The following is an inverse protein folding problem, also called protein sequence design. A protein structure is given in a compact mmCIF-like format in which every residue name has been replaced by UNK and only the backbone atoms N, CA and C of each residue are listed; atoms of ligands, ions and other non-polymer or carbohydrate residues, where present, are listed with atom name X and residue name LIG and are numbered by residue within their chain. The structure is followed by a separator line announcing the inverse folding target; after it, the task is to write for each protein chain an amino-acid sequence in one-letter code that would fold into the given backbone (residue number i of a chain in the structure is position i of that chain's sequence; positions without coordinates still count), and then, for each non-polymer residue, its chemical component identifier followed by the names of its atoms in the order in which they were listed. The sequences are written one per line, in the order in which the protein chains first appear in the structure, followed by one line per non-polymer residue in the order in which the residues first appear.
data_IF_574845975426
#
_entry.id   IF_574845975426
#
_cell.length_a   1.000
_cell.length_b   1.000
_cell.length_c   1.000
_cell.angle_alpha   90.00
_cell.angle_beta   90.00
_cell.angle_gamma   90.00
#
_symmetry.space_group_name_H-M   'P 1'
#
loop_
_entity.id
_entity.type
_entity.pdbx_description
1 polymer ?
#
# COMPACT_ATOMS: atom_id res chain seq x y z
N UNK A 1 -6.98 -10.18 9.15
CA UNK A 1 -7.51 -10.22 7.59
C UNK A 1 -6.18 -9.04 7.25
N UNK A 2 -5.31 -9.54 6.41
CA UNK A 2 -4.00 -9.00 5.50
C UNK A 2 -4.54 -8.84 3.92
N UNK A 3 -3.57 -7.76 3.20
CA UNK A 3 -3.58 -7.49 2.08
C UNK A 3 -2.55 -7.53 1.65
N UNK A 4 -1.96 -8.45 1.09
CA UNK A 4 -0.57 -8.26 0.44
C UNK A 4 -0.61 -8.40 -1.11
N UNK A 5 0.20 -7.28 -1.49
CA UNK A 5 0.84 -6.73 -2.79
C UNK A 5 1.54 -8.11 -3.06
N UNK A 6 1.37 -8.71 -4.05
CA UNK A 6 2.21 -10.16 -4.32
C UNK A 6 3.08 -10.16 -5.84
N UNK A 7 3.63 -9.38 -6.03
CA UNK A 7 4.47 -9.48 -7.25
C UNK A 7 5.56 -11.06 -7.66
N UNK A 8 5.41 -11.45 -8.46
CA UNK A 8 6.19 -12.55 -8.75
C UNK A 8 7.69 -12.42 -10.03
N UNK A 9 8.74 -12.92 -9.25
CA UNK A 9 9.76 -12.27 -9.88
C UNK A 9 9.89 -14.42 -11.01
N UNK A 10 9.92 -13.83 -12.39
CA UNK A 10 10.32 -15.17 -13.11
C UNK A 10 10.79 -15.01 -14.03
N UNK A 11 12.15 -15.93 -14.69
CA UNK A 11 13.00 -15.70 -16.16
C UNK A 11 11.91 -15.52 -17.20
N UNK A 12 11.01 -17.10 -16.93
CA UNK A 12 10.40 -16.53 -18.53
C UNK A 12 8.85 -17.60 -17.47
N UNK A 13 7.71 -17.42 -18.42
CA UNK A 13 6.65 -18.71 -18.68
C UNK A 13 7.05 -19.54 -18.28
N UNK A 14 8.16 -20.61 -18.56
CA UNK A 14 8.81 -21.97 -18.14
C UNK A 14 9.00 -21.91 -16.40
N UNK A 15 9.56 -21.18 -16.18
CA UNK A 15 10.19 -21.45 -14.58
C UNK A 15 8.73 -21.02 -14.00
N UNK A 16 7.73 -20.12 -14.39
CA UNK A 16 6.39 -19.53 -14.11
C UNK A 16 5.61 -21.15 -13.82
N UNK A 17 5.33 -21.47 -15.17
CA UNK A 17 4.79 -22.62 -14.88
C UNK A 17 5.11 -24.35 -14.17
N UNK A 18 6.35 -24.08 -14.12
CA UNK A 18 7.38 -24.90 -13.05
C UNK A 18 7.44 -24.29 -11.97
N UNK A 19 6.63 -23.60 -10.96
CA UNK A 19 6.87 -23.21 -9.71
C UNK A 19 8.28 -22.35 -9.48
N UNK A 20 9.08 -22.42 -10.56
CA UNK A 20 10.55 -21.80 -10.15
C UNK A 20 10.56 -20.23 -9.89
N UNK A 21 9.85 -19.54 -8.82
CA UNK A 21 9.87 -18.07 -9.05
C UNK A 21 9.75 -17.59 -7.44
N UNK A 22 9.98 -16.69 -7.30
CA UNK A 22 10.15 -15.77 -6.01
C UNK A 22 8.99 -14.87 -6.19
N UNK A 23 8.63 -15.12 -4.61
CA UNK A 23 7.23 -14.49 -4.63
C UNK A 23 8.08 -12.71 -4.13
N UNK A 24 7.25 -11.33 -4.32
CA UNK A 24 8.26 -10.14 -4.22
C UNK A 24 6.89 -9.35 -3.39
N UNK A 25 6.99 -9.11 -1.88
CA UNK A 25 5.86 -7.97 -1.46
C UNK A 25 6.19 -7.08 -1.82
N UNK A 26 5.02 -6.12 -2.50
CA UNK A 26 5.29 -5.14 -3.03
C UNK A 26 5.03 -4.20 -1.83
N UNK A 27 3.44 -4.53 -1.30
CA UNK A 27 2.94 -3.26 -0.01
C UNK A 27 1.72 -4.44 1.15
N UNK A 28 1.95 -4.46 2.26
CA UNK A 28 1.02 -4.78 3.16
C UNK A 28 -0.05 -3.81 3.53
N UNK A 29 -1.29 -4.19 2.51
CA UNK A 29 -2.17 -3.17 3.38
C UNK A 29 -2.69 -4.06 4.74
N UNK A 30 -2.22 -3.23 5.74
CA UNK A 30 -3.00 -3.87 7.05
C UNK A 30 -4.06 -3.39 7.78
N UNK A 31 -4.91 -4.59 8.18
CA UNK A 31 -6.76 -3.94 8.75
C UNK A 31 -7.40 -3.11 7.68
N UNK A 32 -7.23 -3.20 6.51
CA UNK A 32 -8.20 -2.74 5.41
C UNK A 32 -8.23 -3.47 4.27
N UNK A 33 -9.85 -3.86 3.99
CA UNK A 33 -10.16 -4.52 2.40
C UNK A 33 -9.81 -3.52 1.11
N UNK A 34 -8.92 -3.78 0.89
CA UNK A 34 -8.89 -2.32 -0.58
C UNK A 34 -9.48 -3.02 -1.56
N UNK A 35 -9.99 -4.32 -1.80
CA UNK A 35 -10.47 -4.97 -2.96
C UNK A 35 -12.18 -4.41 -3.15
N UNK A 36 -12.33 -3.82 -2.02
CA UNK A 36 -13.99 -3.61 -1.86
C UNK A 36 -13.91 -1.67 -2.34
N UNK A 37 -13.29 -1.32 -2.73
CA UNK A 37 -13.41 0.02 -3.63
C UNK A 37 -13.84 -0.43 -5.15
N UNK A 38 -14.89 0.56 -5.17
CA UNK A 38 -15.87 0.65 -6.10
C UNK A 38 -15.18 0.29 -7.93
N UNK A 39 -14.40 0.81 -8.36
CA UNK A 39 -13.39 0.63 -9.41
C UNK A 39 -12.83 -0.77 -9.52
N UNK A 40 -12.40 -1.72 -8.52
CA UNK A 40 -12.15 -2.92 -8.89
C UNK A 40 -13.42 -3.41 -9.18
N UNK A 41 -14.63 -3.46 -8.40
CA UNK A 41 -15.77 -4.00 -8.11
C UNK A 41 -16.22 -3.82 -9.68
N UNK A 42 -16.43 -2.79 -10.30
CA UNK A 42 -17.29 -2.20 -11.26
C UNK A 42 -16.32 -3.28 -12.60
N UNK A 43 -15.22 -2.94 -12.19
CA UNK A 43 -14.10 -3.84 -13.66
C UNK A 43 -14.42 -5.06 -13.23
N UNK A 44 -14.79 -5.79 -12.51
CA UNK A 44 -14.97 -7.58 -12.39
C UNK A 44 -15.48 -8.12 -12.84
N UNK A 45 -15.11 -9.47 -13.84
CA UNK A 45 -16.46 -9.47 -14.77
C UNK A 45 -17.09 -10.09 -13.92
N UNK A 46 -17.24 -10.79 -12.79
CA UNK A 46 -18.42 -11.66 -11.92
C UNK A 46 -18.32 -10.69 -10.49
N UNK A 47 -18.79 -9.77 -10.72
CA UNK A 47 -19.10 -8.96 -9.31
C UNK A 47 -19.47 -9.52 -7.74
N UNK A 48 -20.46 -10.59 -8.60
CA UNK A 48 -21.26 -11.44 -7.40
C UNK A 48 -20.25 -12.44 -6.81
N UNK A 49 -19.37 -12.86 -7.45
CA UNK A 49 -18.46 -13.47 -7.06
C UNK A 49 -17.55 -12.71 -5.67
N UNK A 50 -17.43 -11.52 -5.51
CA UNK A 50 -16.65 -10.84 -4.72
C UNK A 50 -17.56 -10.69 -3.55
N UNK A 51 -19.11 -10.49 -3.92
CA UNK A 51 -20.27 -10.48 -2.81
C UNK A 51 -20.20 -11.76 -2.36
N UNK A 52 -20.28 -13.34 -2.92
CA UNK A 52 -20.31 -13.90 -1.86
C UNK A 52 -19.32 -14.43 -1.62
N UNK A 53 -18.13 -13.89 -2.27
CA UNK A 53 -16.57 -14.33 -0.70
C UNK A 53 -16.57 -13.41 0.44
N UNK A 54 -16.97 -11.54 0.26
CA UNK A 54 -16.98 -11.40 1.24
C UNK A 54 -18.09 -12.14 2.23
N UNK A 55 -19.51 -12.25 1.98
CA UNK A 55 -20.21 -13.16 2.93
C UNK A 55 -19.93 -14.23 3.34
N UNK A 56 -19.11 -14.82 2.73
CA UNK A 56 -18.51 -16.29 2.97
C UNK A 56 -17.25 -15.84 4.24
N UNK A 57 -16.81 -14.68 4.19
CA UNK A 57 -15.83 -14.43 5.66
C UNK A 57 -16.41 -14.65 6.51
N UNK A 58 -17.67 -14.56 6.86
CA UNK A 58 -18.64 -14.29 8.02
C UNK A 58 -18.19 -13.27 9.08
N UNK A 59 -17.65 -12.13 8.84
CA UNK A 59 -17.68 -10.92 9.02
C UNK A 59 -18.98 -10.59 9.51
N UNK A 60 -19.42 -11.11 11.23
CA UNK A 60 -20.42 -10.73 11.24
C UNK A 60 -20.81 -9.34 12.23
N UNK A 61 -20.12 -9.16 12.71
CA UNK A 61 -19.76 -8.02 14.35
C UNK A 61 -18.92 -6.96 13.45
N UNK A 62 -18.82 -6.28 12.23
CA UNK A 62 -18.27 -5.49 11.50
C UNK A 62 -18.86 -4.25 11.38
N UNK A 63 -18.11 -3.14 11.68
CA UNK A 63 -19.12 -1.61 11.39
C UNK A 63 -18.08 -0.93 10.56
N UNK A 64 -18.85 -0.57 9.42
CA UNK A 64 -18.61 0.55 8.55
C UNK A 64 -18.83 1.71 8.67
N UNK A 65 -18.01 2.86 8.84
CA UNK A 65 -17.73 3.99 9.10
C UNK A 65 -18.31 4.67 7.76
N UNK A 66 -19.61 5.26 7.57
CA UNK A 66 -19.92 6.26 6.77
C UNK A 66 -19.10 7.83 7.13
N UNK A 67 -17.85 8.19 6.19
CA UNK A 67 -17.28 9.70 6.57
C UNK A 67 -18.73 10.90 5.94
N UNK A 68 -18.41 12.18 6.69
CA UNK A 68 -19.18 12.82 6.16
C UNK A 68 -18.37 13.31 4.61
N UNK A 69 -19.51 14.36 4.25
CA UNK A 69 -19.35 14.56 2.61
C UNK A 69 -18.36 15.35 2.61
N UNK A 70 -17.77 16.40 3.57
CA UNK A 70 -16.78 17.34 3.68
C UNK A 70 -15.60 16.46 4.12
N UNK A 71 -15.54 15.43 4.28
CA UNK A 71 -14.48 14.56 4.43
C UNK A 71 -12.85 14.72 3.02
N UNK A 72 -12.31 14.99 3.35
CA UNK A 72 -10.83 14.45 2.75
C UNK A 72 -11.27 12.85 2.14
N UNK A 73 -11.77 12.21 2.83
CA UNK A 73 -11.51 10.68 2.15
C UNK A 73 -12.86 10.43 1.71
N UNK A 74 -13.65 11.63 1.15
CA UNK A 74 -14.82 11.62 0.68
C UNK A 74 -14.66 11.95 -0.95
N UNK A 75 -13.51 10.59 -1.26
CA UNK A 75 -13.44 10.94 -3.03
C UNK A 75 -13.87 9.59 -3.69
N UNK A 76 -14.08 10.23 -4.78
CA UNK A 76 -14.45 8.85 -5.98
C UNK A 76 -13.73 7.55 -5.64
N UNK A 77 -12.02 7.52 -5.59
CA UNK A 77 -11.11 6.84 -5.43
C UNK A 77 -11.39 5.98 -3.87
N UNK A 78 -12.05 6.58 -3.09
CA UNK A 78 -11.89 5.81 -1.57
C UNK A 78 -13.68 5.17 -1.27
N UNK A 79 -14.44 5.99 -2.55
CA UNK A 79 -15.46 5.07 -2.61
C UNK A 79 -15.44 3.42 -2.71
N UNK A 80 -16.86 3.04 -2.01
CA UNK A 80 -17.06 1.62 -1.91
C UNK A 80 -17.80 1.08 -2.79
N UNK A 81 -17.58 -0.40 -3.09
CA UNK A 81 -18.60 -0.96 -4.09
C UNK A 81 -20.21 -1.17 -3.01
N UNK A 82 -21.33 -0.65 -3.95
CA UNK A 82 -22.50 -0.72 -2.97
C UNK A 82 -22.88 -2.49 -2.83
N UNK A 83 -22.68 -3.09 -3.61
CA UNK A 83 -22.59 -4.67 -3.54
C UNK A 83 -21.69 -5.02 -2.92
N UNK A 84 -21.14 -4.87 -2.28
CA UNK A 84 -20.10 -5.04 -0.86
C UNK A 84 -20.38 -4.33 0.44
N UNK A 85 -21.51 -3.86 0.16
CA UNK A 85 -22.05 -2.86 1.55
C UNK A 85 -23.01 -4.40 2.28
N UNK A 86 -22.96 -5.22 2.98
CA UNK A 86 -23.93 -6.09 3.20
C UNK A 86 -24.92 -5.79 4.52
N UNK A 87 -25.72 -5.71 4.76
CA UNK A 87 -27.15 -5.25 5.58
C UNK A 87 -26.76 -6.26 6.61
N UNK A 88 -25.87 -7.15 7.12
CA UNK A 88 -25.42 -7.62 7.90
C UNK A 88 -24.30 -6.72 8.72
N UNK A 89 -24.00 -5.71 8.32
CA UNK A 89 -22.80 -4.78 8.86
C UNK A 89 -23.40 -3.68 9.90
N UNK A 90 -23.08 -3.24 10.40
CA UNK A 90 -23.32 -2.06 11.21
C UNK A 90 -22.87 -0.78 10.74
N UNK A 91 -23.79 0.30 10.24
CA UNK A 91 -23.27 1.56 9.71
C UNK A 91 -22.75 2.56 10.92
N UNK A 92 -21.76 3.13 11.18
CA UNK A 92 -21.68 4.34 12.00
C UNK A 92 -21.53 5.67 11.09
N UNK A 93 -22.70 6.35 11.34
CA UNK A 93 -22.79 7.60 10.58
C UNK A 93 -22.03 8.80 11.75
N UNK A 94 -21.35 9.53 11.00
CA UNK A 94 -20.83 11.01 11.87
C UNK A 94 -21.79 12.04 11.27
N UNK A 95 -22.35 12.20 10.51
CA UNK A 95 -22.82 13.70 10.01
C UNK A 95 -23.47 13.47 8.94
N UNK A 96 -23.34 14.72 7.77
CA UNK A 96 -23.86 14.75 6.58
C UNK A 96 -23.53 13.80 5.63
N UNK A 97 -23.69 12.63 5.52
CA UNK A 97 -23.11 11.43 4.68
C UNK A 97 -22.60 11.52 3.44
N UNK A 98 -21.88 10.68 3.34
CA UNK A 98 -21.90 10.54 1.75
C UNK A 98 -22.17 9.32 0.79
N UNK A 99 -23.18 8.47 1.36
CA UNK A 99 -23.81 7.38 0.89
C UNK A 99 -24.98 6.79 2.15
N UNK A 100 -26.12 6.24 1.36
CA UNK A 100 -27.11 5.47 2.19
C UNK A 100 -26.47 4.26 3.11
N UNK A 101 -26.85 3.67 3.88
CA UNK A 101 -26.62 2.38 4.36
C UNK A 101 -27.66 1.69 3.32
N UNK A 102 -27.32 -0.01 3.01
CA UNK A 102 -27.94 -0.91 2.18
C UNK A 102 -29.28 -1.21 3.28
N UNK A 103 -30.66 -1.36 2.63
CA UNK A 103 -31.63 -1.86 2.91
C UNK A 103 -31.88 -3.16 4.12
N UNK A 104 -32.49 -2.18 5.16
CA UNK A 104 -32.28 -3.51 6.35
C UNK A 104 -30.80 -3.70 7.11
N UNK A 105 -30.28 -2.51 6.77
CA UNK A 105 -28.72 -2.91 7.75
C UNK A 105 -29.22 -1.94 8.93
N UNK A 106 -28.36 -2.16 10.00
CA UNK A 106 -28.20 -1.23 11.22
C UNK A 106 -27.22 -0.35 11.04
N UNK A 107 -27.75 1.25 10.96
CA UNK A 107 -27.33 2.28 10.91
C UNK A 107 -27.40 3.04 12.79
N UNK A 108 -26.16 3.70 13.29
CA UNK A 108 -25.95 4.45 14.63
C UNK A 108 -25.08 5.45 14.37
N UNK A 109 -25.82 6.72 14.68
CA UNK A 109 -25.34 7.64 14.31
C UNK A 109 -24.05 8.10 16.00
N UNK A 110 -22.68 8.23 15.50
CA UNK A 110 -22.23 8.59 16.48
C UNK A 110 -22.36 9.36 17.75
N UNK A 111 -23.34 10.20 17.73
CA UNK A 111 -23.96 11.50 19.00
C UNK A 111 -24.69 10.55 19.48
N UNK A 112 -25.31 9.84 19.36
CA UNK A 112 -25.94 8.38 20.34
C UNK A 112 -25.10 7.34 20.68
N UNK A 113 -23.76 7.27 20.30
CA UNK A 113 -23.06 6.11 21.04
C UNK A 113 -21.93 7.11 22.20
N UNK A 114 -21.98 6.33 23.35
CA UNK A 114 -21.35 6.95 24.42
C UNK A 114 -20.37 5.92 24.53
N UNK A 115 -18.94 6.22 24.91
CA UNK A 115 -18.31 4.89 25.41
C UNK A 115 -17.64 5.41 27.05
N UNK A 116 -18.04 4.34 28.03
CA UNK A 116 -18.01 4.13 29.10
C UNK A 116 -16.71 2.87 29.79
N UNK A 117 -16.37 3.21 30.64
CA UNK A 117 -14.84 2.50 31.11
C UNK A 117 -15.82 1.19 32.03
N UNK A 118 -15.50 -0.12 31.78
CA UNK A 118 -15.83 -1.24 32.34
C UNK A 118 -14.85 -2.25 32.48
N UNK A 119 -14.31 -2.28 34.62
CA UNK A 119 -13.04 -2.38 34.74
C UNK A 119 -12.23 -1.99 33.67
N UNK A 120 -11.03 -2.96 33.28
CA UNK A 120 -10.16 -2.91 32.24
C UNK A 120 -10.58 -2.21 30.80
N UNK A 121 -11.62 -2.86 30.68
CA UNK A 121 -12.52 -2.26 29.04
C UNK A 121 -12.83 -1.10 29.11
N UNK A 122 -13.17 -0.79 28.04
CA UNK A 122 -13.78 0.29 26.65
C UNK A 122 -14.83 0.24 26.04
N UNK A 123 -16.23 -0.03 27.04
CA UNK A 123 -17.22 0.00 25.91
C UNK A 123 -18.04 1.29 25.09
N UNK A 124 -18.59 0.49 24.45
CA UNK A 124 -19.31 1.64 23.84
C UNK A 124 -20.79 1.40 23.66
N UNK A 125 -21.71 2.06 23.77
CA UNK A 125 -23.27 1.79 23.87
C UNK A 125 -24.30 2.60 23.45
N UNK A 126 -25.08 2.64 22.70
CA UNK A 126 -26.52 3.50 22.81
C UNK A 126 -26.83 4.20 24.01
N UNK A 127 -26.81 5.97 23.67
CA UNK A 127 -27.39 6.84 24.95
C UNK A 127 -28.77 6.07 25.60
N UNK A 128 -29.71 6.04 24.52
CA UNK A 128 -31.14 5.33 25.37
C UNK A 128 -30.75 4.12 26.44
N UNK A 129 -30.16 3.18 26.09
CA UNK A 129 -29.35 2.11 26.63
C UNK A 129 -30.20 1.00 25.58
N UNK A 130 -30.26 1.12 24.16
CA UNK A 130 -30.85 0.14 23.55
C UNK A 130 -29.67 -0.30 22.70
N UNK A 131 -30.03 -1.70 22.30
CA UNK A 131 -29.10 -3.08 21.47
C UNK A 131 -28.18 -3.42 22.19
N UNK A 132 -27.55 -4.40 21.73
CA UNK A 132 -26.06 -4.44 22.45
C UNK A 132 -24.88 -3.71 22.50
N UNK A 133 -24.22 -3.53 23.62
CA UNK A 133 -23.26 -2.98 23.44
C UNK A 133 -22.13 -3.38 22.56
N UNK A 134 -21.45 -2.67 22.15
CA UNK A 134 -20.00 -2.66 20.99
C UNK A 134 -18.97 -2.50 21.79
N UNK A 135 -17.98 -3.27 21.48
CA UNK A 135 -16.31 -3.05 22.25
C UNK A 135 -15.62 -2.09 21.50
N UNK A 136 -15.01 -1.14 22.39
CA UNK A 136 -14.43 0.27 21.68
C UNK A 136 -13.24 -0.07 20.27
N UNK A 137 -12.48 -1.28 20.21
CA UNK A 137 -11.65 -1.24 19.14
C UNK A 137 -12.54 -2.03 17.74
N UNK A 138 -13.84 -2.59 18.30
CA UNK A 138 -14.65 -2.26 17.10
C UNK A 138 -14.97 -1.08 16.30
N UNK A 139 -15.46 -0.28 17.03
CA UNK A 139 -16.06 1.10 16.96
C UNK A 139 -15.09 2.00 16.54
N UNK A 140 -13.88 2.06 17.02
CA UNK A 140 -12.90 2.87 16.07
C UNK A 140 -11.88 2.09 15.13
N UNK A 141 -12.47 0.55 14.98
CA UNK A 141 -11.70 -0.39 13.96
C UNK A 141 -11.22 0.09 12.74
N UNK A 142 -12.25 0.70 11.82
CA UNK A 142 -12.09 1.63 10.64
C UNK A 142 -11.06 2.71 10.74
N UNK A 143 -11.19 3.74 11.26
CA UNK A 143 -10.66 5.19 12.26
C UNK A 143 -9.07 4.74 12.26
N UNK A 144 -8.65 3.55 12.88
CA UNK A 144 -7.44 2.42 13.26
C UNK A 144 -7.23 2.08 12.01
N UNK A 145 -7.80 1.57 10.97
CA UNK A 145 -6.91 0.75 10.29
C UNK A 145 -7.02 1.93 9.07
N UNK A 146 -7.61 2.75 9.09
CA UNK A 146 -7.06 3.91 8.27
C UNK A 146 -5.52 4.43 8.55
N UNK A 147 -5.17 4.41 9.89
CA UNK A 147 -3.79 5.39 10.32
C UNK A 147 -2.94 4.04 9.86
N UNK A 148 -3.36 3.01 10.30
CA UNK A 148 -2.04 1.88 10.24
C UNK A 148 -2.19 1.19 8.81
N UNK A 149 -3.03 1.11 8.05
CA UNK A 149 -3.30 0.78 6.61
C UNK A 149 -1.47 0.55 5.90
N UNK A 150 -0.91 1.27 5.86
CA UNK A 150 0.41 1.62 5.36
C UNK A 150 1.83 1.58 6.58
N UNK A 151 1.36 0.94 7.45
CA UNK A 151 2.17 0.74 8.51
C UNK A 151 3.31 -0.10 8.96
N UNK A 152 2.91 -1.04 7.67
CA UNK A 152 4.14 -2.46 7.69
C UNK A 152 5.11 -1.91 7.06
N UNK A 153 6.16 -2.05 7.43
CA UNK A 153 7.36 -1.10 7.89
C UNK A 153 8.45 -1.86 9.01
N UNK A 154 8.33 -3.05 8.58
CA UNK A 154 8.78 -4.02 9.85
C UNK A 154 10.15 -3.93 10.03
N UNK A 155 11.05 -3.62 8.99
CA UNK A 155 12.58 -3.46 8.49
C UNK A 155 13.24 -2.25 8.89
N UNK A 156 13.88 -1.70 10.28
CA UNK A 156 14.85 -0.50 9.85
C UNK A 156 15.76 -0.79 8.75
N UNK A 157 16.67 0.12 9.14
CA UNK A 157 17.85 0.38 8.08
C UNK A 157 18.79 1.26 8.58
N UNK A 158 19.81 1.11 8.66
CA UNK A 158 21.20 1.83 8.88
C UNK A 158 21.70 2.05 6.97
N UNK A 159 22.54 2.39 6.58
CA UNK A 159 23.29 2.99 5.44
C UNK A 159 22.70 2.14 4.33
N UNK A 160 22.92 0.57 4.41
CA UNK A 160 22.69 -0.77 3.56
C UNK A 160 21.58 -1.52 4.38
N UNK A 161 20.62 -1.71 3.98
CA UNK A 161 19.92 -3.06 3.97
C UNK A 161 19.97 -4.35 3.29
N UNK A 162 20.29 -5.44 3.34
CA UNK A 162 20.36 -6.69 2.31
C UNK A 162 18.72 -6.92 2.34
N UNK A 163 18.72 -7.48 0.94
CA UNK A 163 17.78 -7.98 0.70
C UNK A 163 16.90 -9.39 1.99
N UNK A 164 15.78 -9.47 2.35
CA UNK A 164 15.21 -9.88 3.44
C UNK A 164 14.39 -11.19 2.90
N UNK A 165 13.95 -12.22 3.25
CA UNK A 165 13.24 -12.78 2.27
C UNK A 165 12.54 -14.25 3.99
N UNK A 166 11.81 -15.06 3.07
CA UNK A 166 11.48 -15.90 4.23
C UNK A 166 11.30 -17.03 3.19
N UNK A 167 11.81 -17.91 2.96
CA UNK A 167 11.65 -18.98 1.78
C UNK A 167 11.75 -18.22 0.62
N UNK A 168 11.13 -18.65 -0.61
CA UNK A 168 10.97 -17.85 -1.92
C UNK A 168 10.30 -16.24 -1.60
N UNK A 169 9.87 -16.27 -0.56
CA UNK A 169 8.97 -14.96 -0.21
C UNK A 169 9.71 -13.86 -0.06
N UNK A 170 10.63 -12.86 -0.63
CA UNK A 170 10.99 -11.73 -0.43
C UNK A 170 9.88 -10.41 0.13
N UNK A 171 10.37 -10.04 1.64
CA UNK A 171 9.46 -9.41 2.57
C UNK A 171 10.31 -8.04 2.83
N UNK A 172 11.29 -7.96 2.31
CA UNK A 172 11.94 -6.47 2.07
C UNK A 172 13.12 -6.49 1.41
N UNK A 173 12.29 -5.85 0.11
CA UNK A 173 14.04 -5.42 -1.28
C UNK A 173 14.92 -4.81 -0.55
N UNK A 174 16.08 -4.90 -1.07
CA UNK A 174 17.19 -4.64 -1.07
C UNK A 174 17.23 -3.23 -0.69
N UNK A 175 17.95 -1.99 -0.24
CA UNK A 175 17.82 -0.57 -0.12
C UNK A 175 19.01 -0.40 0.72
N UNK A 176 19.54 1.05 0.60
CA UNK A 176 20.52 1.83 0.77
C UNK A 176 19.82 3.31 0.95
N UNK A 177 19.97 4.27 1.97
CA UNK A 177 19.37 5.13 2.55
C UNK A 177 20.99 5.86 2.28
N UNK A 178 21.38 7.14 1.95
CA UNK A 178 22.67 8.31 1.83
C UNK A 178 21.62 9.58 1.84
N UNK A 179 23.02 10.02 2.57
CA UNK A 179 22.54 11.27 2.65
C UNK A 179 22.85 12.20 1.52
N UNK A 180 21.53 13.24 1.18
CA UNK A 180 21.27 13.75 0.21
C UNK A 180 22.82 14.37 -0.34
N UNK A 181 23.31 15.37 0.77
CA UNK A 181 24.72 16.21 0.61
C UNK A 181 25.75 15.19 -0.11
N UNK A 182 25.83 13.82 0.70
CA UNK A 182 27.28 13.04 0.08
C UNK A 182 26.49 12.45 -1.93
N UNK A 183 25.72 13.19 -2.44
CA UNK A 183 25.37 12.95 -4.18
C UNK A 183 25.79 14.29 -4.84
N UNK A 184 27.05 14.51 -4.50
CA UNK A 184 28.14 15.59 -5.19
C UNK A 184 27.76 15.78 -6.25
N UNK A 185 27.87 14.45 -7.05
CA UNK A 185 27.43 14.49 -8.95
C UNK A 185 26.49 15.41 -8.84
N UNK A 186 25.09 14.98 -8.48
CA UNK A 186 23.48 15.69 -8.79
C UNK A 186 23.59 17.45 -8.56
N UNK A 187 25.09 17.86 -8.44
CA UNK A 187 25.01 19.00 -8.32
C UNK A 187 26.38 19.04 -9.96
N UNK A 188 27.02 18.47 -10.17
CA UNK A 188 27.52 19.21 -11.44
C UNK A 188 26.40 19.44 -12.57
N UNK A 189 27.19 20.98 -13.20
CA UNK A 189 26.73 21.43 -14.30
C UNK A 189 26.53 20.78 -15.67
N UNK A 190 27.28 20.31 -15.98
CA UNK A 190 27.52 19.52 -17.04
C UNK A 190 26.93 18.30 -17.72
N UNK A 191 25.84 17.96 -18.53
CA UNK A 191 25.26 16.59 -18.41
C UNK A 191 26.02 15.43 -18.58
N UNK A 192 26.77 15.42 -19.09
CA UNK A 192 27.84 14.34 -19.58
C UNK A 192 28.76 13.73 -18.34
N UNK A 193 29.44 15.13 -18.18
CA UNK A 193 30.52 14.38 -16.28
C UNK A 193 29.35 14.30 -15.79
N UNK A 194 27.94 14.68 -15.11
CA UNK A 194 26.70 14.63 -14.01
C UNK A 194 26.67 13.00 -14.41
N UNK A 195 26.64 12.89 -15.89
CA UNK A 195 26.02 11.14 -15.92
C UNK A 195 27.22 10.22 -15.63
N UNK A 196 28.49 10.31 -15.79
CA UNK A 196 29.46 9.65 -16.28
C UNK A 196 30.43 10.07 -14.25
N UNK A 197 29.89 11.04 -13.66
CA UNK A 197 29.52 10.83 -11.99
C UNK A 197 28.86 10.05 -11.27
N UNK A 198 27.57 10.63 -11.61
CA UNK A 198 26.23 9.51 -10.80
C UNK A 198 26.94 7.61 -11.01
N UNK A 199 27.08 7.42 -12.91
CA UNK A 199 28.06 5.82 -12.55
C UNK A 199 28.83 5.56 -11.85
N UNK A 200 29.91 6.15 -11.63
CA UNK A 200 30.53 5.97 -10.68
C UNK A 200 30.59 6.05 -9.32
N UNK A 201 29.81 6.88 -8.64
CA UNK A 201 28.68 7.11 -7.42
C UNK A 201 28.05 6.14 -7.56
N UNK A 202 27.37 5.41 -8.22
CA UNK A 202 26.39 3.78 -8.13
C UNK A 202 27.50 2.87 -7.77
N UNK A 203 28.85 2.67 -8.39
CA UNK A 203 29.48 1.54 -8.44
C UNK A 203 30.04 1.55 -7.48
N UNK A 204 30.56 2.77 -6.85
CA UNK A 204 30.99 3.03 -5.42
C UNK A 204 29.86 2.62 -4.23
N UNK A 205 29.22 2.96 -4.16
CA UNK A 205 28.33 2.74 -3.41
C UNK A 205 27.38 0.99 -3.47
N UNK A 206 27.71 0.53 -4.39
CA UNK A 206 27.29 -0.93 -4.81
C UNK A 206 25.73 -0.89 -5.05
N UNK A 207 25.54 0.30 -5.93
CA UNK A 207 23.40 0.59 -6.12
C UNK A 207 23.53 -0.55 -7.12
N UNK A 208 22.14 -0.76 -7.66
CA UNK A 208 21.66 -1.51 -8.62
C UNK A 208 21.60 -0.56 -10.16
N UNK A 209 21.36 -0.96 -11.15
CA UNK A 209 21.39 -0.06 -12.55
C UNK A 209 19.78 0.53 -11.93
N UNK A 210 18.97 -0.38 -11.74
CA UNK A 210 17.19 -0.01 -11.49
C UNK A 210 16.75 -0.02 -10.38
N UNK A 211 16.16 0.94 -10.05
CA UNK A 211 15.16 0.98 -8.69
C UNK A 211 14.06 2.21 -8.44
N UNK A 212 14.17 2.41 -7.15
CA UNK A 212 12.76 3.14 -6.80
C UNK A 212 13.55 4.56 -5.61
N UNK A 213 13.42 5.10 -5.89
CA UNK A 213 14.15 6.67 -5.29
C UNK A 213 12.94 7.06 -4.52
N UNK A 214 13.16 7.24 -3.33
CA UNK A 214 12.20 7.79 -2.34
C UNK A 214 13.15 9.12 -1.46
N UNK A 215 12.56 9.91 -1.32
CA UNK A 215 13.34 11.53 -0.86
C UNK A 215 12.07 12.53 -0.43
N UNK A 216 12.08 12.82 0.59
CA UNK A 216 11.14 13.71 1.59
C UNK A 216 10.32 14.82 0.66
N UNK A 217 10.84 15.16 -0.60
CA UNK A 217 10.43 16.49 -1.26
C UNK A 217 9.59 15.54 -2.51
N UNK A 218 9.20 14.23 -2.42
CA UNK A 218 8.25 13.76 -3.56
C UNK A 218 7.50 13.13 -2.87
N UNK A 219 6.30 12.48 -2.89
CA UNK A 219 5.07 12.23 -2.73
C UNK A 219 5.45 10.79 -2.65
N UNK A 220 5.43 10.32 -4.05
CA UNK A 220 5.60 8.76 -4.44
C UNK A 220 6.71 8.61 -4.99
N UNK A 221 7.42 7.25 -4.67
CA UNK A 221 8.77 6.44 -4.83
C UNK A 221 9.23 7.00 -6.50
N UNK A 222 10.29 7.26 -7.17
CA UNK A 222 10.59 7.81 -8.70
C UNK A 222 11.70 6.40 -8.78
N UNK A 223 11.06 5.66 -10.81
CA UNK A 223 11.64 4.88 -10.85
C UNK A 223 13.69 5.90 -11.35
N UNK A 224 14.25 5.02 -11.06
CA UNK A 224 15.47 5.73 -11.58
C UNK A 224 15.95 4.43 -12.40
N UNK A 225 17.08 4.48 -13.52
CA UNK A 225 17.77 3.49 -14.63
C UNK A 225 19.44 4.56 -14.27
N UNK A 226 19.95 4.00 -14.06
CA UNK A 226 21.36 4.82 -14.44
C UNK A 226 22.07 4.59 -15.54
N UNK A 227 21.35 3.86 -16.46
CA UNK A 227 22.00 3.66 -17.75
C UNK A 227 20.78 4.92 -18.51
N UNK A 228 19.84 5.58 -18.17
CA UNK A 228 18.89 6.86 -19.01
C UNK A 228 19.56 7.90 -18.25
N UNK A 229 20.11 8.59 -18.79
CA UNK A 229 20.71 10.21 -18.84
C UNK A 229 19.29 10.68 -18.74
N UNK A 230 18.23 11.05 -19.24
CA UNK A 230 17.04 11.36 -18.26
C UNK A 230 16.45 11.14 -17.16
N UNK A 231 16.84 9.86 -16.58
CA UNK A 231 16.22 9.30 -15.05
C UNK A 231 17.91 10.26 -14.26
N UNK A 232 18.76 9.84 -14.48
CA UNK A 232 19.75 10.65 -14.38
C UNK A 232 19.87 11.71 -13.62
N UNK A 233 18.94 12.62 -14.93
CA UNK A 233 18.99 14.15 -15.04
C UNK A 233 17.54 14.79 -13.35
N UNK A 234 16.33 13.87 -13.65
CA UNK A 234 15.44 13.86 -13.02
C UNK A 234 15.86 13.08 -11.51
N UNK A 235 16.38 12.95 -11.24
CA UNK A 235 17.26 12.32 -10.10
C UNK A 235 17.95 13.47 -9.43
N UNK A 236 18.74 13.70 -10.47
CA UNK A 236 19.88 14.88 -9.81
C UNK A 236 18.93 16.26 -9.22
N UNK A 237 18.43 16.65 -9.95
CA UNK A 237 17.03 17.79 -10.18
C UNK A 237 16.06 17.38 -8.36
N UNK A 238 15.91 16.17 -8.02
CA UNK A 238 15.41 15.71 -6.95
C UNK A 238 16.00 15.42 -5.56
N UNK A 239 17.84 15.27 -6.23
CA UNK A 239 18.19 15.27 -4.91
C UNK A 239 19.12 16.78 -4.76
N UNK A 240 18.97 17.70 -5.32
CA UNK A 240 19.54 19.22 -5.02
C UNK A 240 18.12 19.88 -4.43
N UNK A 241 16.82 19.21 -4.71
CA UNK A 241 15.44 19.93 -3.91
C UNK A 241 15.57 19.50 -2.51
N UNK A 242 15.68 18.64 -1.98
CA UNK A 242 15.90 17.93 -0.79
C UNK A 242 17.18 18.62 -0.44
N UNK A 243 18.49 18.48 -0.70
CA UNK A 243 19.38 19.03 -0.16
C UNK A 243 18.77 20.61 0.06
N UNK A 244 18.73 21.37 -0.22
CA UNK A 244 18.34 22.44 -0.62
C UNK A 244 17.22 23.01 0.58
N UNK A 245 16.41 21.98 1.34
CA UNK A 245 15.72 21.93 2.15
C UNK A 245 16.19 21.70 3.48
N UNK A 246 17.60 21.29 3.47
CA UNK A 246 17.93 20.73 4.79
C UNK A 246 18.97 19.54 4.50
N UNK A 247 19.02 19.24 5.54
CA UNK A 247 19.88 17.41 6.34
C UNK A 247 19.19 16.28 5.58
N UNK A 248 18.49 16.74 4.18
CA UNK A 248 17.69 15.30 4.12
C UNK A 248 18.45 13.83 3.37
N UNK A 249 17.99 12.49 2.89
CA UNK A 249 17.69 11.58 2.80
C UNK A 249 17.63 10.81 1.46
N UNK A 250 18.45 10.61 1.07
CA UNK A 250 18.14 9.21 -0.06
C UNK A 250 17.70 8.10 -0.06
N UNK A 251 16.80 7.36 -0.38
CA UNK A 251 16.55 5.85 -0.17
C UNK A 251 16.30 5.54 -1.33
N UNK A 252 17.23 4.48 -1.71
CA UNK A 252 17.28 3.85 -2.97
C UNK A 252 16.89 2.36 -2.60
N UNK A 253 15.65 2.20 -3.38
CA UNK A 253 14.92 0.32 -3.51
C UNK A 253 15.62 -0.35 -4.47
N UNK A 254 16.39 -0.94 -4.69
CA UNK A 254 16.14 -2.36 -5.96
C UNK A 254 14.75 -2.42 -6.45
N UNK A 255 14.85 -2.22 -8.01
CA UNK A 255 14.10 -2.53 -8.53
C UNK A 255 13.72 -4.61 -8.72
N UNK A 256 13.02 -4.95 -8.32
CA UNK A 256 12.46 -6.12 -8.10
C UNK A 256 10.78 -6.72 -8.38
N UNK A 257 10.53 -7.47 -9.07
CA UNK A 257 11.00 -8.63 -9.99
C UNK A 257 12.08 -7.02 -11.10
N UNK A 258 13.31 -7.76 -11.49
CA UNK A 258 14.15 -6.76 -12.69
C UNK A 258 13.60 -7.22 -13.96
N UNK A 259 13.17 -5.94 -14.78
CA UNK A 259 12.48 -6.37 -15.98
C UNK A 259 13.23 -7.86 -17.09
N UNK A 260 14.33 -8.19 -16.52
CA UNK A 260 14.51 -9.89 -17.24
C UNK A 260 13.42 -11.07 -16.47
N UNK A 261 13.13 -10.64 -15.22
CA UNK A 261 11.90 -11.71 -14.31
C UNK A 261 10.63 -11.16 -14.38
N UNK A 262 10.65 -10.58 -15.10
CA UNK A 262 8.64 -10.05 -15.72
C UNK A 262 7.97 -10.58 -16.42
N UNK A 263 7.40 -12.01 -16.06
CA UNK A 263 6.89 -13.18 -16.61
C UNK A 263 5.63 -12.64 -17.42
N UNK A 264 5.05 -12.01 -16.89
CA UNK A 264 4.07 -11.61 -17.79
C UNK A 264 3.80 -10.64 -19.30
N UNK A 265 3.66 -11.55 -20.35
CA UNK A 265 3.94 -11.37 -21.67
C UNK A 265 3.05 -11.36 -22.59
N UNK A 266 3.10 -10.22 -23.50
CA UNK A 266 1.60 -10.32 -24.69
C UNK A 266 2.43 -10.77 -25.68
N UNK A 267 1.26 -11.09 -26.44
CA UNK A 267 1.54 -11.76 -27.83
C UNK A 267 2.89 -11.61 -28.91
N UNK A 268 3.36 -10.26 -28.16
CA UNK A 268 4.35 -9.58 -29.24
C UNK A 268 6.06 -10.05 -28.32
N UNK A 269 5.63 -10.68 -27.37
CA UNK A 269 6.84 -10.75 -26.25
C UNK A 269 6.97 -9.42 -25.32
N UNK A 270 6.50 -8.32 -25.40
CA UNK A 270 6.74 -7.39 -24.14
C UNK A 270 6.83 -8.18 -23.41
N UNK A 271 7.13 -7.33 -22.18
CA UNK A 271 7.16 -7.78 -20.70
C UNK A 271 6.47 -6.44 -19.75
N UNK A 272 5.61 -7.50 -18.48
CA UNK A 272 4.64 -6.31 -17.82
C UNK A 272 5.15 -6.26 -16.74
N UNK A 273 4.90 -5.62 -15.81
CA UNK A 273 4.67 -5.63 -14.49
C UNK A 273 3.52 -6.04 -14.10
N UNK A 274 3.37 -6.96 -13.16
CA UNK A 274 2.25 -7.22 -12.67
C UNK A 274 2.28 -7.91 -11.22
N UNK A 275 1.07 -7.55 -10.62
CA UNK A 275 1.07 -7.36 -9.17
C UNK A 275 -0.37 -8.22 -9.12
N UNK A 276 -0.14 -9.31 -7.97
CA UNK A 276 -1.77 -9.75 -7.86
C UNK A 276 -2.14 -9.30 -6.06
N UNK A 277 -3.04 -8.48 -5.80
CA UNK A 277 -3.99 -8.19 -4.44
C UNK A 277 -4.54 -9.08 -3.86
N UNK A 278 -4.13 -9.63 -3.21
CA UNK A 278 -4.84 -10.81 -2.81
C UNK A 278 -5.26 -10.15 -1.16
N UNK A 279 -7.10 -10.44 -0.25
CA UNK A 279 -6.99 -10.70 0.85
C UNK A 279 -7.18 -11.96 1.42
N UNK A 280 -6.15 -12.35 2.22
CA UNK A 280 -5.73 -13.54 3.13
C UNK A 280 -6.60 -12.89 4.46
N UNK A 281 -7.10 -14.28 4.80
CA UNK A 281 -7.84 -14.49 6.30
C UNK A 281 -7.25 -15.72 6.89
N UNK A 282 -6.75 -15.77 8.30
CA UNK A 282 -6.54 -16.29 9.21
C UNK A 282 -7.59 -17.42 8.97
N UNK A 283 -7.72 -18.48 8.86
CA UNK A 283 -8.28 -19.44 9.59
C UNK A 283 -8.77 -19.49 10.77
N UNK A 284 -9.59 -19.31 11.53
CA UNK A 284 -10.41 -19.38 12.92
C UNK A 284 -9.18 -20.71 14.27
#
# INVERSE_FOLDING_TARGET
MALPDVMIAATDPEALANGDVDFVLGELHAATNALENNVLVAAHPEPERLVAASAAVGFTRRIFTIPRLDSPRATTRMSRANELMLPSYTYLCIGAETFDPPAGATAVSVLDLVAERRGADLVVRHRTGAGTPYRFPEVVGEPLSALVANAFHPFGGGYHRPRITIDRLVVGREAWRLPAAGAAWAFVKDEGARYAEARRWRAAHGLPERGFVRIAAESKPMAVDFRSLPLVNQLAKSIRRTAEAGAGEVTITEMLPDVDQLWLRDASGRRYTAELRIVAIAPE
#
